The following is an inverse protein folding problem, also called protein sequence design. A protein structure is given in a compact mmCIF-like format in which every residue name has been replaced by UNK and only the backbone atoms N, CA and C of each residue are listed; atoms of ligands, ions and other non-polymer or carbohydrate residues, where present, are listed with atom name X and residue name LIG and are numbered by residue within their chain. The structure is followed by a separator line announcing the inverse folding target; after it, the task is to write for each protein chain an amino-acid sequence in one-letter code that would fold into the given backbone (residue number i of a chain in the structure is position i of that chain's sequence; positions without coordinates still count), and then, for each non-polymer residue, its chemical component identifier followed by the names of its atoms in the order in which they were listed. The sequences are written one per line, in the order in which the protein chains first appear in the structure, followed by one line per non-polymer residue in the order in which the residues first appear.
data_IF_994923264034
#
_entry.id   IF_994923264034
#
_cell.length_a   1.000
_cell.length_b   1.000
_cell.length_c   1.000
_cell.angle_alpha   90.00
_cell.angle_beta   90.00
_cell.angle_gamma   90.00
#
_symmetry.space_group_name_H-M   'P 1'
#
loop_
_entity.id
_entity.type
_entity.pdbx_description
1 polymer ?
#
# COMPACT_ATOMS: atom_id res chain seq x y z
N UNK A 1 -0.51 -2.78 1.56
CA UNK A 1 0.34 -2.52 3.21
C UNK A 1 0.67 -3.82 3.10
N UNK A 2 -0.06 -4.71 3.82
CA UNK A 2 -0.03 -6.17 3.87
C UNK A 2 1.21 -6.80 3.27
N UNK A 3 0.95 -6.91 1.45
CA UNK A 3 2.26 -7.20 0.54
C UNK A 3 3.43 -6.40 0.95
N UNK A 4 3.50 -5.37 1.11
CA UNK A 4 4.50 -4.52 1.18
C UNK A 4 5.67 -5.05 2.18
N UNK A 5 4.87 -5.60 3.51
CA UNK A 5 6.07 -5.98 5.05
C UNK A 5 6.43 -7.27 3.80
N UNK A 6 5.72 -8.38 3.66
CA UNK A 6 6.52 -9.68 2.74
C UNK A 6 7.39 -9.36 1.61
N UNK A 7 7.20 -8.11 1.43
CA UNK A 7 8.61 -7.81 -0.08
C UNK A 7 9.52 -7.19 0.45
N UNK A 8 9.26 -6.56 1.38
CA UNK A 8 10.98 -5.85 2.24
C UNK A 8 11.50 -7.06 2.92
N UNK A 9 10.52 -7.97 3.58
CA UNK A 9 11.13 -9.21 4.52
C UNK A 9 11.87 -9.99 3.80
N UNK A 10 10.99 -10.36 2.22
CA UNK A 10 12.18 -11.28 1.40
C UNK A 10 13.18 -10.57 0.94
N UNK A 11 13.18 -9.38 0.64
CA UNK A 11 14.49 -8.42 -0.08
C UNK A 11 15.68 -8.63 0.96
N UNK A 12 15.40 -8.81 2.25
CA UNK A 12 16.28 -8.58 3.41
C UNK A 12 16.95 -9.41 3.60
N UNK A 13 15.76 -10.69 3.63
CA UNK A 13 16.15 -12.27 3.92
C UNK A 13 17.30 -12.81 3.22
N UNK A 14 16.86 -12.22 1.51
CA UNK A 14 18.01 -12.66 0.62
C UNK A 14 18.80 -12.18 0.73
N UNK A 15 19.28 -10.80 1.11
CA UNK A 15 20.35 -10.18 1.75
C UNK A 15 21.46 -11.11 3.11
N UNK A 16 20.73 -11.91 3.93
CA UNK A 16 21.08 -12.59 4.45
C UNK A 16 20.64 -11.97 6.03
N UNK A 17 19.30 -11.23 6.15
CA UNK A 17 19.16 -11.06 7.88
C UNK A 17 17.95 -11.59 7.79
N UNK A 18 18.03 -12.02 9.38
CA UNK A 18 16.64 -12.26 9.66
C UNK A 18 16.05 -11.04 10.22
N UNK A 19 14.93 -11.29 9.90
CA UNK A 19 13.88 -10.13 10.07
C UNK A 19 12.45 -10.37 10.18
N UNK A 20 11.87 -10.09 11.08
CA UNK A 20 10.72 -9.47 12.26
C UNK A 20 10.01 -8.17 11.92
N UNK A 21 9.14 -8.45 11.30
CA UNK A 21 7.58 -7.35 11.13
C UNK A 21 6.65 -6.72 12.64
N UNK A 22 6.78 -5.79 12.88
CA UNK A 22 6.19 -5.05 14.07
C UNK A 22 4.78 -4.94 13.37
N UNK A 23 3.72 -6.21 13.87
CA UNK A 23 2.67 -6.01 13.75
C UNK A 23 1.89 -5.15 14.97
N UNK A 24 1.25 -4.38 14.48
CA UNK A 24 0.48 -3.59 15.98
C UNK A 24 -0.94 -3.36 15.10
N UNK A 25 -1.80 -4.26 15.67
CA UNK A 25 -3.14 -4.08 15.61
C UNK A 25 -3.94 -3.48 15.90
N UNK A 26 -4.73 -2.64 14.99
CA UNK A 26 -6.24 -1.68 15.60
C UNK A 26 -6.82 -2.12 16.38
N UNK A 27 -6.77 -1.83 17.49
CA UNK A 27 -8.00 -2.70 19.08
C UNK A 27 -8.99 -1.60 18.83
N UNK A 28 -10.10 -2.13 18.47
CA UNK A 28 -11.05 -1.75 19.02
C UNK A 28 -11.87 -1.45 20.05
N UNK A 29 -10.86 -1.04 21.16
CA UNK A 29 -11.60 -0.95 22.19
C UNK A 29 -11.51 0.04 22.88
N UNK A 30 -12.48 0.67 23.76
CA UNK A 30 -12.44 1.85 24.90
C UNK A 30 -12.37 1.61 25.82
N UNK A 31 -11.63 2.28 26.97
CA UNK A 31 -11.58 2.00 28.19
C UNK A 31 -12.93 1.99 28.67
N UNK A 32 -12.92 0.79 30.11
CA UNK A 32 -14.34 0.60 30.74
C UNK A 32 -15.02 1.90 31.46
N UNK A 33 -14.27 2.90 31.70
CA UNK A 33 -15.00 3.77 32.11
C UNK A 33 -15.70 4.93 30.92
N UNK A 34 -15.59 4.78 29.58
CA UNK A 34 -16.06 4.98 28.47
C UNK A 34 -17.45 4.04 28.60
N UNK A 35 -17.11 2.80 28.31
CA UNK A 35 -17.77 2.25 28.17
C UNK A 35 -19.22 1.65 28.85
N UNK A 36 -19.11 2.47 30.19
CA UNK A 36 -20.21 2.48 31.10
C UNK A 36 -21.20 4.03 30.62
N UNK A 37 -20.01 4.96 30.41
CA UNK A 37 -21.27 6.10 29.23
C UNK A 37 -21.99 5.61 28.33
N UNK A 38 -21.01 4.92 27.70
CA UNK A 38 -21.29 4.91 25.54
C UNK A 38 -22.05 3.74 25.65
N UNK A 39 -22.45 3.01 26.35
CA UNK A 39 -23.24 1.74 26.25
C UNK A 39 -24.73 2.08 26.65
N UNK A 40 -25.26 3.02 27.60
CA UNK A 40 -26.59 3.09 28.11
C UNK A 40 -27.03 4.76 27.24
N UNK A 41 -26.23 5.03 27.11
CA UNK A 41 -26.24 6.35 25.79
C UNK A 41 -26.74 5.45 24.65
N UNK A 42 -26.01 4.57 23.97
CA UNK A 42 -26.43 3.65 22.72
C UNK A 42 -27.82 3.11 22.69
N UNK A 43 -27.89 2.32 24.13
CA UNK A 43 -29.29 1.75 24.33
C UNK A 43 -30.58 2.42 24.35
N UNK A 44 -30.18 4.19 24.94
CA UNK A 44 -31.37 4.98 25.07
C UNK A 44 -31.58 4.86 23.53
N UNK A 45 -30.56 5.19 22.64
CA UNK A 45 -30.58 5.95 21.56
C UNK A 45 -31.35 4.86 20.29
N UNK A 46 -30.97 3.57 20.53
CA UNK A 46 -31.43 2.57 19.90
C UNK A 46 -32.93 2.20 20.21
N UNK A 47 -33.50 1.77 21.69
CA UNK A 47 -34.45 1.18 22.38
C UNK A 47 -35.73 2.19 22.65
N UNK A 48 -35.20 3.48 22.82
CA UNK A 48 -35.93 4.97 23.29
C UNK A 48 -36.42 5.43 22.05
N UNK A 49 -35.01 6.15 21.40
CA UNK A 49 -35.33 7.07 20.39
C UNK A 49 -35.23 6.15 18.87
N UNK A 50 -35.27 5.31 19.05
CA UNK A 50 -35.61 4.05 18.09
C UNK A 50 -34.48 4.46 16.81
N UNK A 51 -33.40 5.13 16.81
CA UNK A 51 -32.30 5.32 15.81
C UNK A 51 -31.24 4.05 15.69
N UNK A 52 -30.93 4.60 14.50
CA UNK A 52 -29.95 3.05 14.19
C UNK A 52 -28.71 2.96 15.01
N UNK A 53 -28.69 2.68 15.91
CA UNK A 53 -27.70 2.60 16.95
C UNK A 53 -27.09 1.24 17.47
N UNK A 54 -25.62 0.67 17.05
CA UNK A 54 -25.11 -0.48 17.44
C UNK A 54 -24.76 -0.51 18.83
N UNK A 55 -25.30 -1.01 20.24
CA UNK A 55 -25.12 -0.65 21.32
C UNK A 55 -23.33 -0.92 21.68
N UNK A 56 -23.40 -2.47 21.49
CA UNK A 56 -21.91 -2.76 21.91
C UNK A 56 -20.88 -2.61 20.02
N UNK A 57 -20.89 -1.40 19.65
CA UNK A 57 -19.73 -0.83 18.20
C UNK A 57 -18.63 -1.95 18.36
N UNK A 58 -18.11 -1.74 19.41
CA UNK A 58 -16.72 -1.65 18.98
C UNK A 58 -16.18 -3.13 18.81
N UNK A 59 -17.39 -4.79 19.69
CA UNK A 59 -17.65 -5.76 19.63
C UNK A 59 -17.53 -5.69 18.19
N UNK A 60 -18.93 -5.13 17.05
CA UNK A 60 -19.21 -5.32 15.85
C UNK A 60 -18.58 -4.97 15.11
N UNK A 61 -17.45 -4.00 15.37
CA UNK A 61 -16.51 -3.39 14.25
C UNK A 61 -15.45 -4.54 14.79
N UNK A 62 -14.90 -4.93 15.67
CA UNK A 62 -13.85 -5.77 15.65
C UNK A 62 -14.28 -7.19 15.09
N UNK A 63 -15.49 -7.99 15.01
CA UNK A 63 -15.88 -8.52 14.88
C UNK A 63 -15.67 -8.35 12.96
N UNK A 64 -16.52 -7.16 12.50
CA UNK A 64 -16.67 -7.08 10.98
C UNK A 64 -14.95 -7.56 10.53
N UNK A 65 -13.85 -6.60 11.41
CA UNK A 65 -12.99 -5.99 10.76
C UNK A 65 -12.16 -7.56 10.52
N UNK A 66 -12.23 -8.67 11.45
CA UNK A 66 -11.62 -9.71 11.13
C UNK A 66 -12.51 -10.46 10.17
N UNK A 67 -13.54 -10.75 10.03
CA UNK A 67 -14.26 -10.61 8.96
C UNK A 67 -13.81 -10.25 7.32
N UNK A 68 -13.80 -8.98 7.31
CA UNK A 68 -13.45 -8.32 6.07
C UNK A 68 -11.74 -8.84 5.92
N UNK A 69 -11.30 -9.00 6.51
CA UNK A 69 -9.09 -9.21 6.48
C UNK A 69 -9.06 -10.78 6.63
N UNK A 70 -10.10 -11.32 6.75
CA UNK A 70 -9.84 -12.77 7.46
C UNK A 70 -8.74 -13.60 5.94
N UNK A 71 -9.12 -13.24 4.72
CA UNK A 71 -8.45 -13.80 3.72
C UNK A 71 -6.57 -13.52 3.27
N UNK A 72 -6.79 -11.73 3.96
CA UNK A 72 -5.24 -11.32 4.02
C UNK A 72 -4.49 -11.89 5.51
N UNK A 73 -5.65 -11.68 6.76
CA UNK A 73 -5.32 -12.57 8.01
C UNK A 73 -4.17 -13.85 7.41
N UNK A 74 -4.85 -14.53 6.86
CA UNK A 74 -4.34 -16.26 6.45
C UNK A 74 -3.01 -16.26 5.65
N UNK A 75 -2.92 -15.08 4.79
CA UNK A 75 -1.70 -14.90 4.11
C UNK A 75 -0.81 -14.22 4.85
N UNK A 76 -0.71 -13.47 5.91
CA UNK A 76 -0.11 -12.76 6.92
C UNK A 76 0.40 -13.47 7.53
N UNK A 77 0.01 -14.97 8.26
CA UNK A 77 0.07 -15.71 9.48
C UNK A 77 1.16 -16.39 8.27
N UNK A 78 0.89 -17.26 7.26
CA UNK A 78 0.91 -18.06 5.90
C UNK A 78 3.14 -17.44 5.84
N UNK A 79 3.25 -16.29 5.72
CA UNK A 79 4.18 -15.36 5.07
C UNK A 79 5.14 -14.03 5.35
N UNK A 80 4.47 -13.73 6.57
CA UNK A 80 4.94 -13.06 7.59
C UNK A 80 5.71 -13.08 8.68
N UNK A 81 6.99 -13.14 9.11
CA UNK A 81 7.49 -13.45 10.29
C UNK A 81 7.31 -11.84 11.27
N UNK A 82 6.18 -12.36 12.20
CA UNK A 82 5.87 -10.79 13.00
C UNK A 82 5.78 -10.89 14.27
N UNK A 83 6.24 -9.92 14.95
CA UNK A 83 5.88 -10.10 16.33
C UNK A 83 4.80 -8.75 16.40
N UNK A 84 3.82 -9.47 17.33
CA UNK A 84 2.32 -8.76 17.14
C UNK A 84 3.03 -7.80 18.79
N UNK A 85 2.65 -6.49 18.78
CA UNK A 85 2.79 -5.50 19.90
C UNK A 85 1.84 -5.04 20.15
N UNK A 86 1.39 -4.12 21.08
CA UNK A 86 0.57 -3.21 21.73
C UNK A 86 0.68 -1.97 21.90
N UNK A 87 1.88 -2.15 22.51
CA UNK A 87 2.77 -0.67 22.53
C UNK A 87 4.23 -0.80 22.10
N UNK A 88 4.79 0.11 22.09
CA UNK A 88 6.52 0.28 20.79
C UNK A 88 7.46 0.48 22.41
N UNK A 89 7.02 0.29 23.39
CA UNK A 89 7.36 0.11 24.74
C UNK A 89 7.64 -1.66 24.93
N UNK A 90 7.32 -2.53 24.28
CA UNK A 90 7.12 -3.89 24.51
C UNK A 90 8.58 -4.46 23.79
N UNK A 91 9.14 -3.15 22.86
CA UNK A 91 10.30 -3.18 21.96
C UNK A 91 11.74 -2.83 22.82
N UNK A 92 12.71 -4.52 23.14
CA UNK A 92 13.71 -3.85 23.58
C UNK A 92 14.95 -3.30 22.34
N UNK A 93 15.80 -2.26 22.27
CA UNK A 93 16.84 -1.97 21.44
C UNK A 93 17.55 -3.46 21.53
N UNK A 94 17.76 -4.12 22.40
CA UNK A 94 18.94 -5.30 22.26
C UNK A 94 18.73 -6.08 21.30
N UNK A 95 17.52 -6.50 21.16
CA UNK A 95 16.96 -8.11 20.23
C UNK A 95 16.82 -7.33 18.36
N UNK A 96 17.56 -5.96 18.72
CA UNK A 96 17.78 -5.46 16.92
C UNK A 96 18.92 -4.85 16.84
N UNK A 97 19.93 -4.92 15.64
CA UNK A 97 20.75 -4.30 14.73
C UNK A 97 20.32 -3.02 13.87
N UNK A 98 19.26 -3.60 13.45
CA UNK A 98 18.51 -1.91 12.67
C UNK A 98 16.93 -2.00 13.01
N UNK A 99 16.20 -1.01 12.56
CA UNK A 99 14.66 -0.94 12.17
C UNK A 99 14.59 0.23 10.84
N UNK A 100 14.20 -0.55 9.72
CA UNK A 100 13.59 -0.11 8.25
C UNK A 100 12.32 0.38 8.83
N UNK A 101 12.19 1.67 8.40
CA UNK A 101 10.50 1.85 8.06
C UNK A 101 10.52 2.32 6.60
N UNK A 102 8.71 1.72 6.25
CA UNK A 102 8.29 1.54 4.81
C UNK A 102 7.97 0.21 4.85
N UNK A 103 7.67 0.56 3.47
CA UNK A 103 7.34 1.24 2.07
C UNK A 103 5.83 1.80 2.66
N UNK A 104 5.05 1.94 1.46
CA UNK A 104 3.50 2.97 1.53
C UNK A 104 3.86 4.32 1.83
N UNK A 105 2.58 4.78 1.52
CA UNK A 105 2.29 5.76 2.30
C UNK A 105 1.97 6.33 3.79
N UNK A 106 3.45 5.66 4.61
CA UNK A 106 3.88 5.77 6.05
C UNK A 106 4.25 7.46 6.42
N UNK A 107 4.38 7.87 5.41
CA UNK A 107 5.15 9.41 5.69
C UNK A 107 4.01 10.04 5.23
N UNK A 108 2.77 9.78 5.26
CA UNK A 108 1.35 10.47 4.80
C UNK A 108 0.52 10.92 6.30
N UNK A 109 0.50 11.89 6.84
CA UNK A 109 -0.28 12.26 7.91
C UNK A 109 -1.67 12.29 8.21
N UNK A 110 -2.18 12.38 6.50
CA UNK A 110 -4.06 12.02 6.21
C UNK A 110 -4.00 10.06 6.54
N UNK A 111 -3.35 9.56 6.24
CA UNK A 111 -2.95 8.09 7.01
C UNK A 111 -2.30 7.46 8.09
N UNK A 112 -1.47 8.00 8.95
CA UNK A 112 -1.01 7.96 9.47
C UNK A 112 -0.72 8.34 11.06
N UNK A 113 -2.06 8.77 12.03
CA UNK A 113 -2.37 9.78 12.43
C UNK A 113 -1.39 9.80 14.12
N UNK A 114 -0.53 9.48 14.13
CA UNK A 114 1.12 9.55 14.92
C UNK A 114 2.08 9.41 14.45
N UNK A 115 2.42 10.52 13.05
CA UNK A 115 2.71 10.70 12.05
C UNK A 115 4.25 10.09 12.88
N UNK A 116 5.06 10.83 14.08
CA UNK A 116 6.11 10.86 14.69
C UNK A 116 6.82 9.45 14.99
N UNK A 117 5.45 7.86 15.19
CA UNK A 117 6.22 7.00 14.96
C UNK A 117 6.21 6.25 13.57
N UNK A 118 6.26 6.82 12.17
CA UNK A 118 6.17 6.43 11.22
C UNK A 118 8.21 6.98 10.77
N UNK A 119 8.37 8.04 11.98
CA UNK A 119 10.17 8.54 11.98
C UNK A 119 10.24 7.82 13.25
N UNK A 120 9.87 6.94 13.54
CA UNK A 120 10.73 5.86 14.38
C UNK A 120 11.07 6.39 16.03
N UNK A 121 10.05 7.76 16.22
CA UNK A 121 9.76 8.42 17.60
C UNK A 121 10.30 7.50 18.96
N UNK A 122 9.78 6.43 18.81
CA UNK A 122 9.70 5.35 19.98
C UNK A 122 11.48 5.19 20.13
N UNK A 123 12.03 4.69 19.05
CA UNK A 123 13.69 4.47 19.11
C UNK A 123 14.19 5.40 19.48
N UNK A 124 14.18 6.58 20.25
CA UNK A 124 14.66 8.04 20.44
C UNK A 124 15.97 8.02 21.16
N UNK A 125 15.89 7.05 22.16
CA UNK A 125 16.95 6.58 22.77
C UNK A 125 17.83 5.86 22.36
N UNK A 126 17.37 4.80 21.49
CA UNK A 126 17.55 3.65 21.17
C UNK A 126 19.17 4.09 20.65
N UNK A 127 20.25 2.83 20.75
CA UNK A 127 21.30 2.61 19.80
C UNK A 127 21.18 2.34 18.86
N UNK A 128 20.69 2.17 17.80
CA UNK A 128 20.94 1.61 16.79
C UNK A 128 20.05 2.26 15.54
N UNK A 129 20.55 1.16 13.96
CA UNK A 129 20.40 1.89 12.79
C UNK A 129 18.99 2.35 12.36
N UNK A 130 18.61 2.93 12.19
CA UNK A 130 17.76 3.41 10.91
C UNK A 130 17.37 4.19 9.87
N UNK A 131 16.88 3.10 9.38
CA UNK A 131 16.72 3.10 7.67
C UNK A 131 14.87 3.33 7.25
N UNK A 132 14.86 4.34 6.76
CA UNK A 132 13.81 4.77 5.76
C UNK A 132 14.20 4.22 4.31
N UNK A 133 13.14 3.12 3.59
CA UNK A 133 13.16 2.45 2.94
C UNK A 133 11.77 2.45 1.92
N UNK A 134 11.79 3.57 0.88
CA UNK A 134 10.83 3.94 0.04
C UNK A 134 9.26 4.25 0.75
N UNK A 135 9.34 5.07 2.18
CA UNK A 135 8.08 5.56 2.49
C UNK A 135 7.75 6.44 1.22
N UNK A 136 6.57 6.90 1.45
CA UNK A 136 5.76 7.58 0.39
C UNK A 136 5.24 8.31 1.39
N UNK A 137 5.26 9.78 0.55
CA UNK A 137 4.28 11.39 1.21
C UNK A 137 2.85 10.87 0.71
N UNK A 138 2.71 10.48 -0.59
CA UNK A 138 1.50 9.96 -1.38
C UNK A 138 0.79 11.04 -1.95
N UNK A 139 1.44 12.71 -1.91
CA UNK A 139 1.04 13.46 -2.57
C UNK A 139 2.40 14.27 -2.62
N UNK A 140 2.26 14.96 -3.19
CA UNK A 140 3.51 16.16 -3.92
C UNK A 140 3.54 17.62 -3.08
N UNK A 141 3.12 17.71 -2.18
CA UNK A 141 2.18 18.58 -1.22
C UNK A 141 2.54 18.49 0.21
N UNK A 142 3.00 19.50 1.04
CA UNK A 142 3.53 18.84 2.25
C UNK A 142 2.20 19.61 3.15
N UNK A 143 1.59 18.02 3.45
CA UNK A 143 0.65 17.98 4.13
C UNK A 143 0.40 17.55 6.27
N UNK A 144 1.89 18.39 6.23
CA UNK A 144 1.96 18.32 8.05
C UNK A 144 1.94 19.64 8.49
N UNK A 145 1.17 19.94 9.66
CA UNK A 145 1.63 21.34 10.94
C UNK A 145 3.06 22.07 11.10
N UNK A 146 3.27 23.04 11.74
CA UNK A 146 4.44 23.14 12.31
C UNK A 146 5.38 22.42 13.05
N UNK A 147 4.56 22.02 14.08
CA UNK A 147 4.77 20.59 15.42
C UNK A 147 5.01 19.53 14.48
N UNK A 148 4.28 19.02 13.82
CA UNK A 148 4.87 17.56 13.03
C UNK A 148 5.99 18.00 12.14
N UNK A 149 6.24 18.90 11.35
CA UNK A 149 7.80 19.09 10.46
C UNK A 149 8.64 19.14 11.43
N UNK A 150 8.64 20.49 12.50
CA UNK A 150 9.75 20.32 13.56
C UNK A 150 10.12 18.61 13.93
N UNK A 151 9.07 18.34 14.57
CA UNK A 151 9.00 16.79 15.41
C UNK A 151 9.94 15.83 14.38
N UNK A 152 9.35 16.04 12.96
CA UNK A 152 9.62 14.65 11.95
C UNK A 152 11.41 15.12 11.61
N UNK A 153 11.35 16.01 11.18
CA UNK A 153 12.46 17.02 10.82
C UNK A 153 13.86 16.52 12.02
N UNK A 154 13.37 16.96 13.42
CA UNK A 154 14.49 16.54 14.35
C UNK A 154 14.82 14.82 14.23
N UNK A 155 13.65 14.12 13.93
CA UNK A 155 13.60 12.26 13.74
C UNK A 155 14.66 12.35 12.89
N UNK A 156 14.19 12.47 11.59
CA UNK A 156 14.93 11.70 10.24
C UNK A 156 16.43 12.29 10.15
N UNK A 157 16.84 13.42 11.43
CA UNK A 157 18.33 13.34 11.13
C UNK A 157 19.06 11.83 11.85
N UNK A 158 18.40 11.88 12.91
CA UNK A 158 18.72 9.91 13.30
C UNK A 158 18.91 9.24 12.22
N UNK A 159 18.44 9.48 11.20
CA UNK A 159 18.76 8.08 10.42
C UNK A 159 20.08 7.80 9.57
N UNK A 160 20.15 6.76 9.79
CA UNK A 160 21.32 6.52 8.66
C UNK A 160 21.10 6.64 7.30
N UNK A 161 20.30 6.07 6.86
CA UNK A 161 19.80 6.50 5.76
C UNK A 161 18.26 7.12 5.20
N UNK A 162 18.14 7.65 4.47
CA UNK A 162 16.72 7.75 3.87
C UNK A 162 16.40 7.94 2.29
N UNK A 163 15.43 7.08 2.25
CA UNK A 163 15.23 7.30 0.39
C UNK A 163 13.59 7.13 0.62
N UNK A 164 12.73 7.32 -0.55
CA UNK A 164 11.42 7.69 -0.73
C UNK A 164 11.04 7.23 -2.06
N UNK A 165 9.84 6.77 -2.21
CA UNK A 165 9.47 6.17 -3.55
C UNK A 165 8.93 7.05 -4.74
N UNK A 166 9.00 8.01 -4.75
CA UNK A 166 8.72 9.24 -5.46
C UNK A 166 9.38 10.19 -5.45
N UNK A 167 10.00 11.00 -7.09
CA UNK A 167 10.56 12.22 -6.74
C UNK A 167 10.13 13.17 -6.15
N UNK A 168 9.14 13.15 -6.09
CA UNK A 168 8.13 14.54 -5.65
C UNK A 168 8.96 14.63 -3.93
N UNK A 169 8.85 13.26 -3.68
CA UNK A 169 9.11 13.04 -1.96
C UNK A 169 10.54 13.34 -1.39
N UNK A 170 11.75 13.32 -2.65
CA UNK A 170 13.00 13.56 -2.41
C UNK A 170 12.73 15.09 -2.14
N UNK A 171 12.43 15.82 -3.19
CA UNK A 171 11.84 17.39 -3.26
C UNK A 171 11.46 17.88 -1.77
N UNK A 172 10.43 17.42 -1.05
CA UNK A 172 9.55 17.37 0.00
C UNK A 172 10.88 16.74 1.22
N UNK A 173 11.62 16.04 1.18
CA UNK A 173 12.34 15.59 2.37
C UNK A 173 13.61 16.71 2.71
N UNK A 174 13.81 17.34 1.06
CA UNK A 174 15.01 18.57 1.10
C UNK A 174 14.63 19.50 1.70
N UNK A 175 13.55 19.83 0.97
CA UNK A 175 12.97 21.10 1.72
C UNK A 175 12.44 21.53 2.82
N UNK A 176 11.59 20.13 3.74
CA UNK A 176 10.69 20.65 4.53
C UNK A 176 11.59 19.93 5.68
N UNK A 177 12.30 18.57 5.53
CA UNK A 177 13.41 17.97 6.72
C UNK A 177 14.39 18.21 7.10
N UNK A 178 15.18 19.08 5.42
CA UNK A 178 16.45 19.44 5.12
C UNK A 178 17.18 18.19 5.16
N UNK A 179 17.04 16.76 4.63
CA UNK A 179 17.27 15.67 4.37
C UNK A 179 17.77 15.39 3.10
N UNK A 180 18.81 14.84 2.74
CA UNK A 180 18.79 14.35 1.47
C UNK A 180 18.39 12.97 1.31
N UNK A 181 17.32 12.35 0.18
CA UNK A 181 16.91 11.06 -0.19
C UNK A 181 17.25 10.64 -1.39
N UNK A 182 17.47 9.48 -1.43
CA UNK A 182 17.70 8.88 -2.36
C UNK A 182 16.05 8.42 -2.85
N UNK A 183 15.96 8.39 -4.31
CA UNK A 183 15.07 7.73 -4.60
C UNK A 183 15.33 6.35 -5.11
N UNK A 184 14.25 5.87 -4.75
CA UNK A 184 14.15 4.35 -4.81
C UNK A 184 13.26 3.47 -5.33
N UNK A 185 13.35 2.02 -6.28
CA UNK A 185 12.35 1.22 -5.94
C UNK A 185 11.14 1.19 -5.10
N UNK A 186 9.50 1.08 -4.89
CA UNK A 186 9.00 0.06 -4.21
C UNK A 186 9.51 -1.43 -3.86
N UNK A 187 9.59 -2.12 -2.75
CA UNK A 187 9.92 -2.86 -2.97
C UNK A 187 9.64 -4.29 -3.50
N UNK A 188 8.08 -3.74 -4.45
CA UNK A 188 7.46 -4.82 -4.78
C UNK A 188 8.21 -5.21 -6.32
N UNK A 189 9.06 -3.89 -6.87
CA UNK A 189 9.66 -4.14 -8.07
C UNK A 189 11.30 -4.46 -7.87
N UNK A 190 12.09 -4.54 -6.69
CA UNK A 190 12.87 -5.34 -6.32
C UNK A 190 13.10 -7.20 -6.35
N UNK A 191 11.50 -7.65 -6.21
CA UNK A 191 11.14 -8.67 -6.87
C UNK A 191 10.76 -9.26 -8.36
N UNK A 192 11.45 -10.80 -8.48
CA UNK A 192 10.77 -10.80 -9.79
C UNK A 192 9.26 -11.19 -10.23
N UNK A 193 8.66 -11.27 -11.01
CA UNK A 193 7.42 -11.53 -11.37
C UNK A 193 7.21 -13.42 -10.86
N UNK A 194 8.44 -13.82 -11.50
CA UNK A 194 8.15 -15.31 -10.87
C UNK A 194 7.75 -15.49 -9.59
N UNK A 195 8.49 -15.07 -8.20
CA UNK A 195 8.53 -14.48 -7.04
C UNK A 195 6.62 -14.40 -6.42
N UNK A 196 6.07 -13.77 -7.36
CA UNK A 196 4.61 -13.70 -7.57
C UNK A 196 3.87 -15.00 -7.77
N UNK A 197 4.16 -15.07 -9.36
CA UNK A 197 3.42 -16.30 -10.07
C UNK A 197 3.34 -17.60 -8.82
N UNK A 198 4.67 -17.72 -8.02
CA UNK A 198 4.48 -19.37 -7.74
C UNK A 198 3.69 -18.89 -6.08
N UNK A 199 3.37 -17.93 -5.86
CA UNK A 199 2.42 -17.81 -4.85
C UNK A 199 1.28 -18.50 -5.23
N UNK A 200 0.42 -18.04 -6.03
CA UNK A 200 -0.85 -18.62 -6.77
C UNK A 200 -0.90 -19.52 -7.15
N UNK A 201 0.21 -20.20 -8.04
CA UNK A 201 0.58 -21.95 -8.13
C UNK A 201 0.34 -22.98 -7.34
N UNK A 202 1.15 -22.22 -6.18
CA UNK A 202 1.59 -22.96 -5.14
C UNK A 202 0.41 -23.20 -4.27
N UNK A 203 -0.80 -22.79 -4.61
CA UNK A 203 -1.95 -22.63 -3.61
C UNK A 203 -3.38 -23.16 -4.97
N UNK A 204 -2.68 -23.46 -6.11
CA UNK A 204 -3.59 -23.73 -7.33
C UNK A 204 -4.87 -22.92 -7.34
N UNK A 205 -4.23 -21.58 -7.41
CA UNK A 205 -5.75 -20.46 -7.27
C UNK A 205 -6.38 -20.83 -8.70
N UNK A 206 -7.67 -20.24 -8.89
CA UNK A 206 -7.93 -20.78 -10.03
C UNK A 206 -8.19 -19.42 -11.26
N UNK A 207 -8.17 -19.85 -12.64
CA UNK A 207 -7.93 -18.48 -13.46
C UNK A 207 -9.11 -17.48 -13.52
N UNK A 208 -9.15 -16.17 -13.48
CA UNK A 208 -9.60 -15.36 -13.73
C UNK A 208 -10.92 -15.52 -15.04
N UNK A 209 -12.16 -14.80 -13.74
CA UNK A 209 -13.78 -15.01 -15.11
C UNK A 209 -13.22 -14.07 -16.44
N UNK A 210 -12.06 -13.48 -16.52
CA UNK A 210 -12.14 -12.27 -17.74
C UNK A 210 -10.50 -11.94 -17.89
N UNK A 211 -10.78 -11.24 -19.30
CA UNK A 211 -9.35 -10.69 -19.76
C UNK A 211 -9.49 -9.18 -19.98
N UNK A 212 -10.16 -8.55 -18.65
CA UNK A 212 -9.75 -6.53 -18.95
C UNK A 212 -10.24 -6.81 -17.02
N UNK A 213 -8.47 -6.67 -16.29
CA UNK A 213 -8.77 -6.28 -15.29
C UNK A 213 -9.14 -5.05 -14.50
N UNK A 214 -10.67 -4.80 -14.12
CA UNK A 214 -11.09 -3.61 -13.93
C UNK A 214 -10.53 -3.28 -12.22
N UNK A 215 -9.44 -2.41 -11.96
CA UNK A 215 -8.97 -2.25 -10.74
C UNK A 215 -9.00 -0.70 -10.53
N UNK A 216 -10.10 -0.22 -9.96
CA UNK A 216 -10.30 1.41 -9.77
C UNK A 216 -10.73 1.42 -8.41
N UNK A 217 -9.31 2.38 -7.30
CA UNK A 217 -10.15 2.03 -6.09
C UNK A 217 -11.37 3.42 -5.42
N UNK A 218 -10.85 4.29 -6.68
CA UNK A 218 -12.04 5.72 -6.03
C UNK A 218 -13.06 5.74 -7.08
N UNK A 219 -14.35 4.48 -7.74
CA UNK A 219 -15.09 4.60 -8.68
C UNK A 219 -16.08 5.44 -8.66
N UNK A 220 -16.50 6.11 -9.99
CA UNK A 220 -17.42 6.78 -10.38
C UNK A 220 -18.45 6.04 -11.82
N UNK A 221 -19.54 7.13 -12.19
CA UNK A 221 -20.62 6.76 -13.24
C UNK A 221 -19.17 6.90 -14.65
N UNK A 222 -18.30 8.08 -13.99
CA UNK A 222 -17.80 8.17 -15.52
C UNK A 222 -16.43 7.17 -15.98
N UNK A 223 -15.58 6.54 -15.01
CA UNK A 223 -14.93 5.79 -15.04
C UNK A 223 -15.95 4.00 -15.30
N UNK A 224 -16.85 3.73 -15.19
CA UNK A 224 -17.43 3.22 -15.19
C UNK A 224 -18.31 2.99 -16.71
N UNK A 225 -18.21 3.82 -16.76
CA UNK A 225 -18.69 4.29 -18.78
C UNK A 225 -17.40 3.88 -19.60
N UNK A 226 -16.27 4.78 -19.12
CA UNK A 226 -15.08 4.92 -19.51
C UNK A 226 -14.37 3.06 -19.96
N UNK A 227 -14.61 2.30 -19.01
CA UNK A 227 -13.89 0.75 -18.50
C UNK A 227 -14.99 0.20 -19.61
N UNK A 228 -16.23 -0.18 -19.48
CA UNK A 228 -17.12 -0.77 -20.68
C UNK A 228 -17.12 -0.50 -21.89
N UNK A 229 -16.59 1.22 -22.49
CA UNK A 229 -16.26 1.05 -23.62
C UNK A 229 -15.23 0.40 -23.97
N UNK A 230 -13.78 0.86 -23.43
CA UNK A 230 -12.71 0.17 -23.78
C UNK A 230 -12.66 -1.61 -23.80
N UNK A 231 -13.59 -2.15 -22.62
CA UNK A 231 -14.68 -3.45 -22.51
C UNK A 231 -15.11 -3.91 -24.25
N UNK A 232 -15.80 -3.21 -24.61
CA UNK A 232 -16.76 -3.42 -25.83
C UNK A 232 -16.07 -3.23 -27.41
N UNK A 233 -15.06 -2.38 -27.43
CA UNK A 233 -14.27 -2.22 -28.06
C UNK A 233 -13.25 -3.02 -28.42
N UNK A 234 -12.25 -3.40 -27.10
CA UNK A 234 -11.24 -4.46 -27.17
C UNK A 234 -12.04 -5.89 -27.24
N UNK A 235 -13.28 -6.35 -27.02
CA UNK A 235 -13.99 -7.46 -27.23
C UNK A 235 -13.62 -8.58 -25.90
N UNK A 236 -13.25 -7.61 -25.20
CA UNK A 236 -12.53 -8.70 -23.87
C UNK A 236 -13.74 -8.39 -22.71
N UNK A 237 -13.65 -9.23 -21.90
CA UNK A 237 -14.60 -9.70 -20.91
C UNK A 237 -14.23 -9.04 -19.54
N UNK A 238 -14.64 -7.45 -18.98
CA UNK A 238 -14.50 -6.84 -17.42
C UNK A 238 -14.54 -8.06 -16.71
N UNK A 239 -13.70 -7.66 -15.51
CA UNK A 239 -13.58 -8.44 -14.10
C UNK A 239 -12.98 -7.82 -12.78
N UNK A 240 -13.29 -7.89 -11.99
CA UNK A 240 -13.09 -6.91 -10.91
C UNK A 240 -12.39 -8.01 -9.79
N UNK A 241 -11.49 -7.44 -8.92
CA UNK A 241 -11.12 -8.13 -7.69
C UNK A 241 -10.83 -7.20 -6.14
N UNK A 242 -11.78 -6.09 -6.58
CA UNK A 242 -12.11 -4.91 -5.72
C UNK A 242 -12.75 -5.82 -4.69
N UNK A 243 -13.23 -5.31 -3.44
CA UNK A 243 -14.12 -5.41 -2.31
C UNK A 243 -14.22 -3.92 -1.70
N UNK A 244 -15.55 -3.84 -1.54
CA UNK A 244 -15.84 -2.54 -0.87
C UNK A 244 -15.54 -2.43 0.63
N UNK A 245 -13.96 -2.39 0.90
CA UNK A 245 -13.50 -2.68 1.96
C UNK A 245 -13.90 -1.53 2.81
N UNK A 246 -13.69 -0.19 2.36
CA UNK A 246 -14.01 1.40 3.15
C UNK A 246 -14.96 2.13 2.63
N UNK A 247 -16.02 0.96 2.38
CA UNK A 247 -17.62 1.49 2.58
C UNK A 247 -18.57 0.68 3.57
N UNK A 248 -18.20 1.39 4.58
CA UNK A 248 -18.89 0.75 5.98
C UNK A 248 -20.38 0.22 5.92
N UNK A 249 -21.02 1.31 5.18
CA UNK A 249 -22.63 0.80 4.62
C UNK A 249 -22.63 -0.17 3.62
N UNK A 250 -21.87 -0.83 3.16
CA UNK A 250 -21.84 -1.79 2.08
C UNK A 250 -22.18 -3.45 3.06
N UNK A 251 -23.01 -4.53 2.24
CA UNK A 251 -22.93 -5.81 3.04
C UNK A 251 -22.07 -6.23 3.48
N UNK A 252 -21.61 -6.92 4.30
CA UNK A 252 -20.22 -7.10 4.97
C UNK A 252 -19.51 -8.48 3.96
N UNK A 253 -20.42 -9.21 3.22
CA UNK A 253 -19.88 -9.59 2.14
C UNK A 253 -19.18 -9.65 1.38
N UNK A 254 -19.63 -8.69 0.67
CA UNK A 254 -19.06 -7.77 -0.18
C UNK A 254 -18.00 -6.97 -0.06
N UNK A 255 -17.46 -6.61 1.13
CA UNK A 255 -16.69 -6.15 2.38
C UNK A 255 -15.35 -6.57 2.45
N UNK A 256 -15.46 -7.64 2.19
CA UNK A 256 -14.82 -8.88 2.37
C UNK A 256 -13.40 -9.09 1.07
N UNK A 257 -11.98 -8.68 1.55
CA UNK A 257 -10.93 -8.35 1.06
C UNK A 257 -10.93 -10.10 0.01
N UNK A 258 -10.62 -10.25 -0.92
CA UNK A 258 -9.71 -11.09 -1.99
C UNK A 258 -8.85 -12.03 -1.37
N UNK A 259 -8.71 -12.86 -1.44
CA UNK A 259 -7.33 -13.43 -1.41
C UNK A 259 -6.30 -13.31 -1.85
N UNK A 260 -4.65 -12.80 -1.64
CA UNK A 260 -3.74 -12.10 -2.05
C UNK A 260 -3.41 -12.90 -3.23
N UNK A 261 -3.22 -14.37 -3.68
CA UNK A 261 -3.07 -15.47 -4.48
C UNK A 261 -4.01 -15.16 -5.59
N UNK A 262 -5.44 -14.86 -5.32
CA UNK A 262 -6.58 -14.49 -6.41
C UNK A 262 -6.10 -13.39 -6.81
N UNK A 263 -5.59 -11.96 -5.89
CA UNK A 263 -5.49 -10.36 -6.53
C UNK A 263 -4.59 -10.85 -7.43
N UNK A 264 -3.39 -11.76 -6.91
CA UNK A 264 -2.36 -11.51 -7.96
C UNK A 264 -2.47 -11.95 -9.37
N UNK A 265 -3.26 -13.17 -8.81
CA UNK A 265 -3.43 -14.05 -10.53
C UNK A 265 -4.18 -13.22 -11.44
N UNK A 266 -4.94 -12.23 -10.91
CA UNK A 266 -6.02 -11.54 -11.42
C UNK A 266 -5.36 -10.47 -12.78
N UNK A 267 -4.24 -9.83 -11.99
CA UNK A 267 -3.11 -9.27 -12.83
C UNK A 267 -2.36 -9.94 -14.04
N UNK A 268 -1.99 -11.50 -13.78
CA UNK A 268 -1.24 -12.26 -14.36
C UNK A 268 -2.24 -12.66 -15.44
N UNK A 269 -3.30 -12.95 -15.35
CA UNK A 269 -4.23 -13.41 -16.51
C UNK A 269 -4.81 -12.06 -17.61
N UNK A 270 -4.84 -11.30 -16.38
CA UNK A 270 -5.20 -9.77 -17.56
C UNK A 270 -4.85 -9.82 -19.27
N UNK A 271 -5.85 -9.73 -19.90
CA UNK A 271 -4.93 -8.82 -21.21
C UNK A 271 -4.84 -7.63 -21.20
N UNK A 272 -5.69 -6.67 -20.45
CA UNK A 272 -5.46 -5.33 -20.74
C UNK A 272 -6.23 -5.01 -18.64
N UNK A 273 -4.96 -4.20 -18.42
CA UNK A 273 -5.28 -3.50 -16.82
C UNK A 273 -5.94 -2.16 -17.26
N UNK A 274 -7.10 -1.80 -16.48
CA UNK A 274 -7.71 -0.56 -16.04
C UNK A 274 -7.69 0.11 -15.05
N UNK A 275 -6.84 1.16 -14.15
CA UNK A 275 -6.45 1.24 -12.66
C UNK A 275 -6.48 2.52 -12.50
N UNK A 276 -6.43 3.08 -11.62
CA UNK A 276 -6.07 4.63 -10.65
C UNK A 276 -5.12 4.16 -9.48
N UNK A 277 -4.85 2.95 -9.76
CA UNK A 277 -3.93 2.44 -8.59
C UNK A 277 -2.41 2.18 -8.57
N UNK A 278 -1.51 3.00 -7.68
CA UNK A 278 -0.25 2.92 -7.81
C UNK A 278 0.30 1.27 -8.17
N UNK A 279 0.09 0.15 -7.18
CA UNK A 279 0.17 -1.25 -7.25
C UNK A 279 0.02 -1.93 -9.00
N UNK A 280 -1.11 -1.38 -8.38
CA UNK A 280 -1.96 -1.92 -10.38
C UNK A 280 -0.77 -1.69 -11.15
N UNK A 281 -0.24 -0.74 -11.61
CA UNK A 281 0.61 0.15 -12.60
C UNK A 281 1.98 -0.67 -12.08
N UNK A 282 2.17 -1.14 -10.74
CA UNK A 282 3.45 -1.78 -10.59
C UNK A 282 3.40 -3.31 -10.50
N UNK A 283 1.93 -3.80 -10.57
CA UNK A 283 2.37 -5.69 -10.95
C UNK A 283 1.95 -5.60 -13.00
N UNK A 284 1.53 -4.57 -13.14
CA UNK A 284 1.17 -4.46 -14.81
C UNK A 284 2.57 -4.50 -15.33
N UNK A 285 3.45 -3.87 -15.16
CA UNK A 285 4.88 -3.52 -15.42
C UNK A 285 5.44 -5.13 -15.19
N UNK A 286 5.31 -4.79 -13.65
CA UNK A 286 5.92 -7.01 -13.36
C UNK A 286 5.70 -7.81 -14.15
N UNK A 287 4.62 -7.88 -14.43
CA UNK A 287 3.51 -9.12 -15.58
C UNK A 287 3.41 -8.56 -17.03
N UNK A 288 3.86 -7.72 -17.19
CA UNK A 288 4.32 -7.07 -18.54
C UNK A 288 3.25 -7.11 -19.58
N UNK A 289 2.22 -6.17 -18.73
CA UNK A 289 0.57 -6.28 -19.17
C UNK A 289 0.69 -4.49 -19.84
N UNK A 290 -0.41 -4.93 -20.86
CA UNK A 290 -0.81 -3.73 -21.33
C UNK A 290 -1.93 -3.14 -20.56
N UNK A 291 -1.71 -1.65 -19.73
CA UNK A 291 -2.35 -1.37 -19.37
C UNK A 291 -2.59 0.54 -19.32
N UNK A 292 -4.17 0.59 -18.91
CA UNK A 292 -4.04 2.30 -18.85
C UNK A 292 -4.75 3.09 -16.83
N UNK A 293 -4.33 4.20 -17.26
CA UNK A 293 -4.57 4.63 -15.64
C UNK A 293 -5.33 6.07 -15.67
N UNK A 294 -6.69 5.72 -15.05
CA UNK A 294 -7.65 6.68 -14.86
C UNK A 294 -7.19 7.87 -13.63
N UNK A 295 -6.66 8.68 -14.29
CA UNK A 295 -6.39 10.13 -12.84
C UNK A 295 -6.93 10.28 -12.08
N UNK A 296 -6.27 9.95 -10.49
CA UNK A 296 -6.72 10.04 -9.66
C UNK A 296 -6.04 10.89 -8.87
N UNK A 297 -6.71 12.32 -8.59
CA UNK A 297 -5.63 13.34 -7.75
C UNK A 297 -5.78 13.14 -6.50
N UNK A 298 -7.10 12.76 -5.93
CA UNK A 298 -7.23 12.85 -4.69
C UNK A 298 -6.48 11.46 -4.06
N UNK A 299 -5.96 10.73 -4.58
CA UNK A 299 -5.39 9.46 -3.87
C UNK A 299 -3.78 9.81 -3.97
N UNK A 300 -3.29 11.10 -4.72
CA UNK A 300 -1.79 11.53 -5.12
C UNK A 300 -1.20 10.88 -6.13
N UNK A 301 -1.70 11.42 -7.13
CA UNK A 301 -1.12 11.13 -8.56
C UNK A 301 0.12 11.48 -8.72
N UNK A 302 0.95 11.89 -8.27
CA UNK A 302 2.27 12.01 -8.27
C UNK A 302 3.05 10.55 -8.10
N UNK A 303 2.43 9.99 -7.70
CA UNK A 303 3.35 8.92 -7.31
C UNK A 303 3.38 7.71 -8.73
N UNK A 304 1.99 8.24 -9.40
CA UNK A 304 1.95 7.24 -10.38
C UNK A 304 2.97 7.85 -11.59
N UNK A 305 2.98 9.51 -11.57
CA UNK A 305 3.54 9.73 -12.68
C UNK A 305 5.03 9.97 -11.97
N UNK A 306 5.51 9.82 -10.89
CA UNK A 306 6.72 9.23 -10.72
C UNK A 306 7.86 8.10 -11.36
N UNK A 307 6.55 7.36 -11.37
CA UNK A 307 6.98 5.51 -11.56
C UNK A 307 6.86 5.98 -13.12
N UNK A 308 5.99 6.25 -13.66
CA UNK A 308 5.40 5.88 -15.52
C UNK A 308 6.34 7.08 -15.86
N UNK A 309 6.70 8.28 -15.22
CA UNK A 309 7.41 8.78 -16.33
C UNK A 309 9.04 8.27 -15.96
N UNK A 310 9.61 7.63 -15.03
CA UNK A 310 11.16 7.15 -15.17
C UNK A 310 10.56 5.51 -16.48
N UNK A 311 9.56 5.19 -16.23
CA UNK A 311 9.80 4.03 -17.31
C UNK A 311 9.14 4.71 -19.15
N UNK A 312 9.50 6.06 -18.89
CA UNK A 312 8.96 6.45 -19.97
C UNK A 312 7.10 5.82 -20.41
N UNK A 313 6.40 5.85 -19.67
CA UNK A 313 4.79 5.18 -19.84
C UNK A 313 3.65 6.26 -19.12
N UNK A 314 4.01 7.92 -19.31
CA UNK A 314 3.05 9.11 -18.97
C UNK A 314 2.04 8.61 -19.66
N UNK A 315 2.25 8.65 -21.48
CA UNK A 315 1.36 8.06 -22.32
C UNK A 315 -0.21 7.18 -21.24
N UNK A 316 0.47 6.69 -21.02
CA UNK A 316 -0.29 5.49 -19.99
C UNK A 316 -1.69 6.53 -19.55
N UNK A 317 -1.30 7.63 -18.54
CA UNK A 317 -2.54 8.37 -17.78
C UNK A 317 -2.97 8.56 -18.85
N UNK A 318 -4.62 8.53 -18.76
CA UNK A 318 -5.65 8.74 -19.70
C UNK A 318 -7.49 9.47 -19.15
N UNK A 319 -7.71 10.28 -20.22
CA UNK A 319 -8.58 10.93 -19.70
C UNK A 319 -9.99 10.39 -20.14
N UNK A 320 -9.97 9.44 -21.10
CA UNK A 320 -11.29 8.95 -21.93
C UNK A 320 -10.99 7.37 -22.47
N UNK A 321 -12.05 6.97 -22.95
CA UNK A 321 -11.67 5.23 -23.73
C UNK A 321 -11.00 5.81 -25.22
N UNK A 322 -11.03 6.79 -25.82
CA UNK A 322 -10.43 7.15 -26.92
C UNK A 322 -8.87 7.38 -26.84
N UNK A 323 -8.62 8.06 -25.97
CA UNK A 323 -7.03 8.33 -25.52
C UNK A 323 -6.45 6.68 -25.23
N UNK A 324 -7.10 5.89 -24.61
CA UNK A 324 -6.59 4.61 -24.04
C UNK A 324 -6.44 3.72 -25.22
N UNK A 325 -7.78 3.76 -26.09
CA UNK A 325 -7.70 2.78 -27.30
C UNK A 325 -6.62 3.65 -28.53
N UNK A 326 -6.17 4.16 -28.75
CA UNK A 326 -5.38 5.29 -29.28
C UNK A 326 -3.22 4.72 -28.93
N UNK A 327 -3.82 3.94 -27.88
CA UNK A 327 -2.01 3.89 -27.21
C UNK A 327 -1.33 2.36 -28.32
N UNK A 328 -0.13 2.74 -28.11
CA UNK A 328 0.60 1.60 -28.75
C UNK A 328 1.06 0.65 -27.23
N UNK A 329 1.61 -0.25 -28.38
CA UNK A 329 1.97 -1.14 -27.44
C UNK A 329 3.24 -0.83 -26.49
N UNK A 330 3.22 -1.47 -25.41
CA UNK A 330 4.41 -1.24 -24.27
C UNK A 330 5.81 -1.76 -24.81
N UNK A 331 6.89 -1.45 -25.57
CA UNK A 331 7.94 -1.54 -25.16
C UNK A 331 8.94 -1.93 -24.07
N UNK A 332 8.61 -3.09 -23.51
CA UNK A 332 8.68 -4.30 -22.15
C UNK A 332 9.96 -4.44 -22.12
N UNK A 333 11.18 -4.14 -23.18
CA UNK A 333 12.49 -4.59 -22.93
C UNK A 333 13.19 -3.41 -22.60
N UNK A 334 12.64 -2.24 -23.23
CA UNK A 334 13.35 -0.68 -22.67
C UNK A 334 12.73 -0.45 -21.27
N UNK A 335 11.42 -0.96 -20.82
CA UNK A 335 11.55 -0.90 -19.71
C UNK A 335 11.62 -1.65 -18.57
N UNK A 336 12.10 -2.68 -18.86
CA UNK A 336 12.73 -3.85 -18.03
C UNK A 336 14.36 -3.44 -18.00
N UNK A 337 14.75 -2.90 -19.45
CA UNK A 337 16.36 -2.18 -18.64
C UNK A 337 16.12 -1.29 -17.79
N UNK A 338 15.36 -0.36 -17.78
CA UNK A 338 14.94 0.56 -17.08
C UNK A 338 15.12 -0.03 -15.63
N UNK A 339 13.96 -0.95 -15.40
CA UNK A 339 13.67 -1.32 -14.19
C UNK A 339 14.88 -2.37 -13.72
N UNK A 340 15.79 -3.05 -14.40
CA UNK A 340 17.01 -3.67 -13.76
C UNK A 340 17.80 -2.43 -13.33
N UNK A 341 18.15 -1.20 -14.10
CA UNK A 341 19.22 -0.39 -13.46
C UNK A 341 18.59 0.00 -11.76
N UNK A 342 17.66 0.51 -12.24
CA UNK A 342 17.14 1.21 -10.50
C UNK A 342 16.94 -0.15 -9.62
N UNK A 343 16.40 -1.58 -9.65
CA UNK A 343 16.78 -2.38 -8.80
C UNK A 343 18.40 -3.11 -8.23
N UNK A 344 19.29 -2.68 -9.27
CA UNK A 344 20.36 -2.56 -8.42
C UNK A 344 20.99 -1.66 -8.06
N UNK A 345 20.39 -0.12 -8.36
CA UNK A 345 20.61 1.00 -7.54
C UNK A 345 20.28 0.86 -6.00
N UNK A 346 18.59 0.59 -5.89
CA UNK A 346 18.05 0.31 -5.05
C UNK A 346 18.06 -0.75 -4.26
N UNK A 347 18.52 -1.42 -4.17
CA UNK A 347 19.12 -2.89 -3.85
C UNK A 347 20.85 -2.81 -3.05
N UNK A 348 21.20 -2.18 -3.30
CA UNK A 348 22.65 -1.48 -3.39
C UNK A 348 22.84 -0.19 -2.14
N UNK A 349 21.39 0.45 -2.20
CA UNK A 349 20.85 1.37 -1.22
C UNK A 349 21.03 0.38 -0.08
N UNK A 350 19.93 -0.02 -0.14
CA UNK A 350 19.98 -1.42 1.25
C UNK A 350 21.29 -2.09 1.93
N UNK A 351 21.90 -2.84 1.00
CA UNK A 351 23.41 -3.34 0.99
C UNK A 351 24.19 -2.20 1.92
N UNK A 352 24.06 -0.98 1.45
CA UNK A 352 25.02 0.56 1.94
C UNK A 352 24.49 0.42 3.57
N UNK A 353 23.45 0.44 3.94
CA UNK A 353 22.86 1.28 4.71
C UNK A 353 22.38 -0.26 6.13
N UNK A 354 22.89 -1.34 5.67
CA UNK A 354 22.29 -2.62 6.85
C UNK A 354 23.87 -2.63 7.20
#
# INVERSE_FOLDING_TARGET
MVESFRRMQTVLERMGHEVVVFDKPYIYEIPLWKKCLAYPKRAICKYVLKRNAIVRWEKVASYNNITVRRNTQKFINKHIHRKEIKNYSELDANDYDAIVVGSDQVWRPKYFGAIENAFLAFTKKWDIKRIAYAPSFGVDTWEYDDKQTENCKALVKKFDAVSVREQSGVDLCKKYLDVDAEWVLDPTMLLNAEDYIKLFRDTNTPQSEGTVLDYILDRDDDKDTMIHKIAANTNLKPFRLNSRVEDPTAPLKERIQPAVEKWLRGFYDAKLVVTDSFHACVFSILFKKPFVVVANRERGLSRIESLLGYFGLTDRIVSNASEAMSLSDIDYDAVYEKLEKMRVSSKSFLQKSL
#
